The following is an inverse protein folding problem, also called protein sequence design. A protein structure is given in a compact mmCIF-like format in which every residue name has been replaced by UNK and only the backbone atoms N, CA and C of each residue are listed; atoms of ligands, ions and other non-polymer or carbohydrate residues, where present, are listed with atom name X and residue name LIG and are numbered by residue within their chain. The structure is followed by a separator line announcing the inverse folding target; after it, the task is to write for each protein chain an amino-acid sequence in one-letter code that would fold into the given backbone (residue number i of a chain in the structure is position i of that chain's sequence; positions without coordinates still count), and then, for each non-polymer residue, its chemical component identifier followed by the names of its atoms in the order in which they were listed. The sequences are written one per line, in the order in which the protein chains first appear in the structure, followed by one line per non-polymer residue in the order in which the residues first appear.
data_IF_431153496702
#
_entry.id   IF_431153496702
#
_cell.length_a   1.000
_cell.length_b   1.000
_cell.length_c   1.000
_cell.angle_alpha   90.00
_cell.angle_beta   90.00
_cell.angle_gamma   90.00
#
_symmetry.space_group_name_H-M   'P 1'
#
loop_
_entity.id
_entity.type
_entity.pdbx_description
1 polymer ?
#
# COMPACT_ATOMS: atom_id res chain seq x y z
N UNK A 1 -6.53 8.77 -10.95
CA UNK A 1 -5.89 8.33 -10.02
C UNK A 1 -5.57 8.74 -8.85
N UNK A 2 -6.60 8.33 -7.87
CA UNK A 2 -5.96 8.91 -6.36
C UNK A 2 -5.41 8.11 -5.63
N UNK A 3 -3.83 8.96 -5.76
CA UNK A 3 -3.28 8.12 -4.81
C UNK A 3 -3.05 9.15 -3.40
N UNK A 4 -3.23 9.99 -2.98
CA UNK A 4 -3.30 10.77 -2.00
C UNK A 4 -4.37 9.94 -0.97
N UNK A 5 -2.95 9.91 0.35
CA UNK A 5 -3.58 9.26 1.40
C UNK A 5 -2.33 9.03 2.46
N UNK A 6 -2.37 9.69 3.83
CA UNK A 6 -1.80 9.39 4.93
C UNK A 6 -1.60 7.61 4.52
N UNK A 7 -0.28 7.14 5.07
CA UNK A 7 0.05 6.21 4.52
C UNK A 7 0.85 5.02 5.82
N UNK A 8 0.99 5.80 6.91
CA UNK A 8 2.21 5.50 7.79
C UNK A 8 1.21 4.73 9.12
N UNK A 9 0.99 3.30 9.04
CA UNK A 9 0.52 2.89 10.11
C UNK A 9 1.21 3.12 11.48
N UNK A 10 2.13 3.29 12.14
CA UNK A 10 2.54 3.65 13.74
C UNK A 10 1.95 4.95 13.80
N UNK A 11 2.12 5.80 12.45
CA UNK A 11 1.65 6.98 13.06
C UNK A 11 -0.03 7.39 13.20
N UNK A 12 -0.77 5.95 12.48
CA UNK A 12 -2.11 5.90 12.55
C UNK A 12 -2.50 5.59 13.86
N UNK A 13 -2.11 4.86 14.82
CA UNK A 13 -2.24 4.85 15.92
C UNK A 13 -1.56 5.77 16.95
N UNK A 14 -0.74 6.53 16.84
CA UNK A 14 -0.61 7.50 17.66
C UNK A 14 -1.42 8.50 17.58
N UNK A 15 -1.79 9.15 16.06
CA UNK A 15 -2.52 10.13 15.79
C UNK A 15 -3.48 9.56 14.41
N UNK A 16 -4.75 8.59 14.55
CA UNK A 16 -5.94 8.50 13.77
C UNK A 16 -6.70 9.52 13.26
N UNK A 17 -6.43 10.96 14.14
CA UNK A 17 -7.72 11.91 13.52
C UNK A 17 -6.78 12.20 12.11
N UNK A 18 -5.65 12.82 11.59
CA UNK A 18 -5.13 12.74 10.24
C UNK A 18 -5.81 11.72 9.14
N UNK A 19 -5.59 10.42 9.51
CA UNK A 19 -5.96 9.85 8.46
C UNK A 19 -7.64 9.19 8.24
N UNK A 20 -8.32 9.85 9.37
CA UNK A 20 -9.84 10.29 8.95
C UNK A 20 -10.05 11.35 8.10
N UNK A 21 -9.04 12.38 8.45
CA UNK A 21 -9.26 13.61 7.61
C UNK A 21 -9.17 13.28 6.49
N UNK A 22 -8.08 12.88 5.82
CA UNK A 22 -7.03 12.60 4.59
C UNK A 22 -7.96 11.76 3.71
N UNK A 23 -7.88 10.30 4.38
CA UNK A 23 -8.24 9.12 3.95
C UNK A 23 -9.56 8.93 3.44
N UNK A 24 -11.01 9.34 4.31
CA UNK A 24 -12.04 9.31 4.32
C UNK A 24 -12.62 10.71 4.10
N UNK A 25 -12.80 11.58 4.67
CA UNK A 25 -13.03 13.23 4.68
C UNK A 25 -12.41 13.61 3.17
N UNK A 26 -11.00 13.26 2.46
CA UNK A 26 -10.22 13.96 1.77
C UNK A 26 -11.08 12.83 0.11
N UNK A 27 -11.20 11.70 0.84
CA UNK A 27 -12.14 10.74 -0.35
C UNK A 27 -13.89 11.22 -1.03
N UNK A 28 -14.32 11.86 0.44
CA UNK A 28 -15.40 11.91 0.22
C UNK A 28 -15.54 13.45 -0.37
N UNK A 29 -14.77 14.53 -0.21
CA UNK A 29 -14.79 15.63 -1.39
C UNK A 29 -14.34 15.11 -2.27
N UNK A 30 -13.17 14.14 -2.52
CA UNK A 30 -12.86 14.25 -4.30
C UNK A 30 -13.99 13.64 -4.96
N UNK A 31 -14.77 12.67 -4.15
CA UNK A 31 -15.89 11.87 -5.14
C UNK A 31 -16.82 12.69 -5.27
N UNK A 32 -17.14 13.81 -4.41
CA UNK A 32 -18.44 14.91 -4.79
C UNK A 32 -17.94 15.57 -5.48
N UNK A 33 -16.68 15.77 -6.18
CA UNK A 33 -16.14 17.12 -7.15
C UNK A 33 -16.24 15.99 -8.41
N UNK A 34 -16.16 14.85 -8.48
CA UNK A 34 -15.79 13.66 -9.64
C UNK A 34 -16.89 13.28 -9.81
N UNK A 35 -17.62 13.47 -9.02
CA UNK A 35 -19.70 13.04 -9.47
C UNK A 35 -20.19 14.19 -9.92
N UNK A 36 -19.47 15.46 -10.38
CA UNK A 36 -20.28 16.03 -10.99
C UNK A 36 -19.55 16.47 -12.58
N UNK A 37 -17.89 15.93 -11.93
CA UNK A 37 -16.65 16.29 -13.70
C UNK A 37 -17.54 15.23 -14.58
N UNK A 38 -17.47 14.29 -14.00
CA UNK A 38 -17.89 12.68 -14.14
C UNK A 38 -19.23 12.63 -15.58
N UNK A 39 -20.32 13.24 -14.60
CA UNK A 39 -21.50 13.74 -16.10
C UNK A 39 -21.07 14.71 -17.00
N UNK A 40 -20.03 15.50 -17.36
CA UNK A 40 -19.63 16.07 -18.09
C UNK A 40 -18.39 15.97 -19.22
N UNK A 41 -17.74 14.83 -19.09
CA UNK A 41 -16.58 14.09 -19.17
C UNK A 41 -16.64 12.53 -19.21
N UNK A 42 -15.79 11.61 -20.56
CA UNK A 42 -15.43 10.93 -20.59
C UNK A 42 -14.53 10.03 -19.06
N UNK A 43 -14.50 10.17 -18.44
CA UNK A 43 -13.42 10.20 -17.34
C UNK A 43 -13.70 9.19 -16.52
N UNK A 44 -12.64 8.06 -16.27
CA UNK A 44 -13.11 7.03 -14.73
C UNK A 44 -11.94 7.49 -13.93
N UNK A 45 -12.20 7.54 -12.60
CA UNK A 45 -11.41 7.25 -11.31
C UNK A 45 -10.86 6.12 -11.20
N UNK A 46 -9.44 5.59 -10.51
CA UNK A 46 -8.68 4.87 -10.42
C UNK A 46 -8.55 5.07 -8.17
N UNK A 47 -9.27 4.68 -7.71
CA UNK A 47 -8.95 4.97 -6.14
C UNK A 47 -7.74 3.41 -5.92
N UNK A 48 -6.81 4.24 -5.43
CA UNK A 48 -5.86 3.40 -4.94
C UNK A 48 -6.09 3.01 -3.31
N UNK A 49 -6.34 1.40 -3.16
CA UNK A 49 -6.29 1.20 -1.39
C UNK A 49 -5.06 0.39 -1.45
N UNK A 50 -5.17 -0.74 -0.29
CA UNK A 50 -4.04 -1.37 0.06
C UNK A 50 -4.87 -2.66 0.38
N UNK A 51 -3.77 -3.91 0.47
CA UNK A 51 -4.40 -5.07 0.81
C UNK A 51 -4.12 -5.14 2.56
N UNK A 52 -4.01 -4.44 3.47
CA UNK A 52 -4.06 -4.03 4.61
C UNK A 52 -5.38 -4.38 4.92
N UNK A 53 -6.98 -3.74 3.78
CA UNK A 53 -7.88 -3.85 4.57
C UNK A 53 -8.05 -5.07 4.76
N UNK A 54 -7.76 -5.94 4.19
CA UNK A 54 -8.01 -7.57 4.49
C UNK A 54 -7.82 -8.17 6.31
N UNK A 55 -6.59 -7.50 6.55
CA UNK A 55 -6.35 -7.76 7.98
C UNK A 55 -5.33 -8.73 7.83
N UNK A 56 -4.97 -9.67 8.61
CA UNK A 56 -4.26 -10.35 8.76
C UNK A 56 -4.61 -12.18 8.28
N UNK A 57 -3.45 -12.28 7.38
CA UNK A 57 -4.13 -13.61 6.78
C UNK A 57 -3.26 -14.74 7.03
N UNK A 58 -3.85 -15.95 7.84
CA UNK A 58 -2.96 -16.41 8.76
C UNK A 58 -2.40 -18.05 7.53
N UNK A 59 -3.46 -17.99 6.63
CA UNK A 59 -3.29 -19.16 5.68
C UNK A 59 -3.99 -18.69 4.41
N UNK A 60 -3.50 -19.18 3.42
CA UNK A 60 -3.44 -18.72 1.89
C UNK A 60 -3.48 -17.50 1.63
N UNK A 61 -4.51 -16.80 1.08
CA UNK A 61 -4.45 -15.66 -0.15
C UNK A 61 -5.63 -15.19 0.06
N UNK A 62 -6.08 -13.66 0.23
CA UNK A 62 -7.25 -12.88 0.14
C UNK A 62 -7.50 -12.55 -1.40
N UNK A 63 -8.61 -12.75 -1.94
CA UNK A 63 -9.01 -12.34 -3.02
C UNK A 63 -10.23 -11.33 -3.09
N UNK A 64 -10.32 -10.34 -4.13
CA UNK A 64 -11.37 -9.18 -4.15
C UNK A 64 -12.50 -9.15 -3.48
N UNK A 65 -12.82 -10.75 -3.27
CA UNK A 65 -14.34 -11.03 -2.21
C UNK A 65 -13.94 -11.18 -1.15
N UNK A 66 -12.90 -11.21 -0.68
CA UNK A 66 -12.07 -11.60 0.94
C UNK A 66 -13.23 -10.47 2.07
N UNK A 67 -13.61 -10.41 3.10
CA UNK A 67 -14.10 -9.68 3.58
C UNK A 67 -13.06 -8.65 4.10
N UNK A 68 -13.54 -7.58 4.13
CA UNK A 68 -12.27 -6.29 5.22
C UNK A 68 -12.96 -6.60 6.35
N UNK A 69 -11.54 -6.90 7.36
CA UNK A 69 -11.07 -7.29 8.88
C UNK A 69 -9.45 -6.07 8.85
N UNK A 70 -9.72 -4.95 8.78
CA UNK A 70 -8.44 -4.02 8.74
C UNK A 70 -8.34 -3.97 10.53
N UNK A 71 -6.83 -4.45 10.71
CA UNK A 71 -6.18 -4.41 12.30
C UNK A 71 -5.47 -2.74 12.64
N UNK A 72 -5.70 -2.00 11.85
CA UNK A 72 -5.13 -0.88 12.14
C UNK A 72 -6.01 0.48 11.72
N UNK A 73 -5.90 1.74 12.55
CA UNK A 73 -6.72 2.70 11.86
C UNK A 73 -6.49 3.36 10.62
N UNK A 74 -5.00 3.13 10.06
CA UNK A 74 -4.90 3.38 8.66
C UNK A 74 -5.79 2.17 7.91
N UNK A 75 -5.24 0.80 8.14
CA UNK A 75 -6.67 0.15 7.45
C UNK A 75 -7.66 0.24 6.94
N UNK A 76 -8.26 0.73 8.45
CA UNK A 76 -10.00 0.71 8.51
C UNK A 76 -10.19 2.16 8.11
N UNK A 77 -9.57 3.37 8.11
CA UNK A 77 -9.69 4.75 7.35
C UNK A 77 -9.58 4.34 5.61
N UNK A 78 -8.67 3.32 4.80
CA UNK A 78 -8.75 2.84 3.55
C UNK A 78 -9.85 2.09 3.62
N UNK A 79 -10.43 1.06 4.57
CA UNK A 79 -11.93 0.44 3.81
C UNK A 79 -12.55 0.95 4.13
N UNK A 80 -12.78 2.13 5.08
CA UNK A 80 -14.16 2.82 5.11
C UNK A 80 -14.03 4.12 3.57
N UNK A 81 -12.80 4.23 2.79
CA UNK A 81 -12.69 5.14 1.98
C UNK A 81 -13.46 4.09 0.42
N UNK A 82 -12.62 3.05 0.90
CA UNK A 82 -13.41 1.61 -0.50
C UNK A 82 -14.78 1.51 -0.43
N UNK A 83 -15.51 1.41 0.84
CA UNK A 83 -16.96 1.60 1.29
C UNK A 83 -17.62 2.56 0.58
N UNK A 84 -16.64 4.05 0.65
CA UNK A 84 -17.36 5.28 0.04
C UNK A 84 -17.58 4.95 -1.47
N UNK A 85 -15.87 4.70 -2.29
CA UNK A 85 -16.19 5.14 -3.67
C UNK A 85 -17.52 3.39 -3.93
N UNK A 86 -17.16 2.50 -3.39
CA UNK A 86 -18.12 1.73 -3.77
C UNK A 86 -19.76 2.46 -3.39
N UNK A 87 -20.27 2.34 -2.69
CA UNK A 87 -21.03 3.23 -2.24
C UNK A 87 -21.92 4.48 -3.49
N UNK A 88 -21.03 4.98 -4.05
CA UNK A 88 -20.76 6.45 -4.89
C UNK A 88 -21.15 5.49 -6.51
N UNK A 89 -20.27 4.30 -6.57
CA UNK A 89 -20.22 3.66 -8.46
C UNK A 89 -21.78 3.20 -8.06
N UNK A 90 -22.38 2.40 -6.83
CA UNK A 90 -23.99 1.88 -6.88
C UNK A 90 -24.85 3.16 -6.79
N UNK A 91 -24.81 4.00 -6.33
CA UNK A 91 -25.52 5.00 -5.97
C UNK A 91 -26.17 6.28 -6.84
N UNK A 92 -24.44 7.19 -7.55
CA UNK A 92 -24.50 7.90 -8.14
C UNK A 92 -24.21 7.25 -10.33
N UNK A 93 -23.51 6.13 -10.00
CA UNK A 93 -23.07 5.63 -11.04
C UNK A 93 -21.90 6.41 -11.78
N UNK A 94 -21.27 6.93 -11.18
CA UNK A 94 -19.62 7.12 -11.15
C UNK A 94 -18.98 6.07 -11.62
N UNK A 95 -17.96 6.40 -12.25
CA UNK A 95 -17.42 5.58 -13.19
C UNK A 95 -15.73 5.70 -12.60
N UNK A 96 -15.96 4.57 -11.60
CA UNK A 96 -14.75 4.57 -10.16
C UNK A 96 -14.45 2.58 -10.39
N UNK A 97 -13.07 2.70 -10.32
CA UNK A 97 -12.53 1.34 -9.84
C UNK A 97 -11.73 1.61 -8.68
N UNK A 98 -11.27 0.13 -7.91
CA UNK A 98 -10.66 0.14 -7.02
C UNK A 98 -9.56 -0.91 -6.86
N UNK A 99 -8.43 -0.29 -6.68
CA UNK A 99 -7.22 -1.52 -6.45
C UNK A 99 -6.86 -1.74 -5.19
N UNK A 100 -6.50 -3.14 -4.13
CA UNK A 100 -6.09 -3.19 -3.23
C UNK A 100 -4.64 -3.64 -3.66
N UNK A 101 -3.52 -2.78 -2.83
CA UNK A 101 -2.20 -2.94 -3.61
C UNK A 101 -1.45 -3.65 -2.07
N UNK A 102 -0.38 -4.25 -2.58
CA UNK A 102 0.23 -4.93 -1.61
C UNK A 102 1.96 -4.05 -1.54
N UNK A 103 2.50 -4.25 -0.08
CA UNK A 103 3.71 -3.29 -0.02
C UNK A 103 4.56 -2.77 -1.74
N UNK A 104 4.46 -1.72 -1.82
CA UNK A 104 5.70 -1.50 -3.09
C UNK A 104 7.15 -0.78 -1.89
N UNK A 105 7.75 -1.28 -3.11
CA UNK A 105 9.18 -0.50 -3.09
C UNK A 105 10.06 -0.43 -4.31
N UNK A 106 10.82 0.67 -4.40
CA UNK A 106 11.40 1.20 -4.85
C UNK A 106 11.78 2.28 -5.59
N UNK A 107 12.25 2.97 -6.49
CA UNK A 107 13.17 4.23 -6.54
C UNK A 107 11.87 5.37 -5.81
N UNK A 108 12.70 6.47 -5.08
CA UNK A 108 11.96 7.50 -4.46
C UNK A 108 11.16 7.00 -3.28
N UNK A 109 10.73 6.23 -2.73
CA UNK A 109 10.03 5.53 -2.00
C UNK A 109 10.56 6.45 -0.81
N UNK A 110 9.42 6.58 0.21
CA UNK A 110 9.97 7.86 1.59
C UNK A 110 10.62 7.14 2.47
N UNK A 111 11.88 7.67 3.03
CA UNK A 111 13.06 7.51 3.42
C UNK A 111 12.73 6.94 4.68
N UNK A 112 11.17 7.15 5.35
CA UNK A 112 10.59 6.03 6.78
C UNK A 112 10.42 4.66 6.48
N UNK A 113 10.52 4.57 5.13
CA UNK A 113 9.46 3.08 4.86
C UNK A 113 11.07 2.27 5.17
N UNK A 114 10.82 0.63 5.53
CA UNK A 114 11.17 0.19 5.85
C UNK A 114 12.57 -0.13 5.13
N UNK A 115 12.09 -0.58 2.96
CA UNK A 115 13.42 -0.80 2.80
C UNK A 115 14.41 0.23 2.35
N UNK A 116 13.91 1.34 2.06
CA UNK A 116 14.94 2.79 1.83
C UNK A 116 15.52 3.02 3.48
N UNK A 117 14.90 2.33 4.60
CA UNK A 117 15.50 2.94 5.97
C UNK A 117 16.60 1.92 6.17
N UNK A 118 16.45 0.63 5.53
CA UNK A 118 17.44 -0.44 5.96
C UNK A 118 18.31 -0.23 4.91
N UNK A 119 18.08 0.33 3.97
CA UNK A 119 19.14 0.43 2.86
C UNK A 119 20.35 1.29 2.64
N UNK A 120 19.43 2.62 3.83
CA UNK A 120 20.65 3.71 4.38
C UNK A 120 21.18 3.29 5.38
N UNK A 121 20.75 2.56 6.50
CA UNK A 121 21.52 2.02 7.63
C UNK A 121 22.51 1.23 7.03
N UNK A 122 22.37 0.03 6.30
CA UNK A 122 23.42 -0.67 5.71
C UNK A 122 24.17 0.18 4.96
N UNK A 123 24.33 1.01 4.34
CA UNK A 123 25.11 1.76 3.54
C UNK A 123 25.98 2.76 4.62
N UNK A 124 25.59 3.11 5.50
CA UNK A 124 26.24 4.14 6.74
C UNK A 124 26.77 2.81 7.85
N UNK A 125 26.58 1.68 7.49
CA UNK A 125 27.46 0.94 9.06
C UNK A 125 26.12 0.73 10.05
N UNK A 126 25.34 1.33 10.21
CA UNK A 126 24.43 1.43 11.07
C UNK A 126 23.47 0.30 11.48
N UNK A 127 23.47 -0.10 12.47
CA UNK A 127 22.40 -1.58 12.95
C UNK A 127 20.98 -1.36 12.27
N UNK A 128 20.82 -2.58 12.27
CA UNK A 128 19.71 -2.84 11.14
C UNK A 128 18.09 -3.12 12.49
N UNK A 129 17.38 -1.94 12.46
CA UNK A 129 15.90 -2.40 13.58
C UNK A 129 15.14 -2.49 13.12
N UNK A 130 14.67 -4.26 13.68
CA UNK A 130 13.21 -4.98 13.09
C UNK A 130 12.34 -4.93 14.36
N UNK A 131 11.21 -4.65 14.14
CA UNK A 131 10.32 -4.66 15.38
C UNK A 131 9.92 -6.20 15.50
N UNK A 132 9.83 -6.26 16.64
CA UNK A 132 9.58 -7.72 17.67
C UNK A 132 10.56 -9.09 16.57
N UNK A 133 10.07 -9.96 16.60
CA UNK A 133 11.10 -11.14 15.92
C UNK A 133 11.05 -10.70 14.14
N UNK A 134 10.97 -10.20 13.53
CA UNK A 134 10.96 -9.90 12.17
C UNK A 134 9.73 -11.03 11.51
N UNK A 135 9.16 -11.44 12.06
CA UNK A 135 8.58 -12.44 11.36
C UNK A 135 7.10 -12.13 10.70
N UNK A 136 7.01 -10.98 10.77
CA UNK A 136 5.38 -10.04 9.52
C UNK A 136 5.96 -10.24 8.40
N UNK A 137 5.52 -10.79 7.77
CA UNK A 137 5.49 -11.19 6.19
C UNK A 137 4.55 -10.28 5.64
N UNK A 138 4.93 -9.90 4.68
CA UNK A 138 4.29 -9.15 3.72
C UNK A 138 4.59 -9.49 2.24
N UNK A 139 3.26 -9.06 1.31
CA UNK A 139 3.53 -9.41 -0.03
C UNK A 139 4.80 -7.85 -0.55
N UNK A 140 5.00 -8.01 -1.78
CA UNK A 140 6.57 -6.78 -1.92
C UNK A 140 6.07 -6.81 -3.25
N UNK A 141 5.61 -5.82 -3.60
CA UNK A 141 5.52 -5.16 -5.57
C UNK A 141 6.56 -4.10 -6.02
N UNK A 142 7.44 -4.46 -6.99
CA UNK A 142 8.28 -3.45 -7.42
C UNK A 142 7.44 -2.31 -7.62
N UNK A 143 7.46 -0.96 -7.51
CA UNK A 143 6.79 0.12 -8.27
C UNK A 143 6.47 0.24 -9.21
N UNK A 144 7.10 0.13 -10.47
CA UNK A 144 6.81 0.17 -11.74
C UNK A 144 5.80 -1.20 -12.07
N UNK A 145 5.59 -1.89 -11.94
CA UNK A 145 4.84 -3.28 -11.98
C UNK A 145 3.58 -3.18 -11.59
N UNK A 146 3.53 -1.90 -10.49
CA UNK A 146 2.45 -1.78 -10.09
C UNK A 146 1.73 -0.16 -10.62
N UNK A 147 2.59 0.22 -11.67
CA UNK A 147 1.96 1.17 -12.13
C UNK A 147 1.54 0.66 -13.12
N UNK A 148 2.25 -0.07 -13.90
CA UNK A 148 1.74 -0.75 -15.05
C UNK A 148 0.48 -1.71 -14.88
N UNK A 149 0.28 -2.42 -13.83
CA UNK A 149 -0.86 -2.64 -13.30
C UNK A 149 -2.24 -1.58 -13.44
N UNK A 150 -1.43 -0.72 -13.29
CA UNK A 150 -2.83 0.55 -12.54
C UNK A 150 -3.24 1.10 -14.02
N UNK A 151 -2.59 1.08 -14.99
CA UNK A 151 -2.04 1.70 -16.26
C UNK A 151 -3.34 0.56 -17.49
N UNK A 152 -3.19 -0.30 -17.02
CA UNK A 152 -3.53 -1.72 -17.67
C UNK A 152 -5.26 -1.99 -17.04
N UNK A 153 -5.23 -1.92 -15.75
CA UNK A 153 -6.94 -1.49 -14.91
C UNK A 153 -7.73 -0.07 -15.56
N UNK A 154 -6.94 0.90 -15.35
CA UNK A 154 -7.35 1.88 -16.40
C UNK A 154 -7.78 1.69 -17.58
N UNK A 155 -6.63 1.13 -18.55
CA UNK A 155 -7.32 0.78 -19.81
C UNK A 155 -8.59 -0.42 -20.61
N UNK A 156 -8.69 -1.34 -19.45
CA UNK A 156 -9.11 -2.25 -19.46
C UNK A 156 -10.62 -2.57 -18.35
N UNK A 157 -10.22 -1.94 -16.84
CA UNK A 157 -11.05 -2.48 -15.81
C UNK A 157 -12.50 -2.00 -16.04
N UNK A 158 -13.09 -2.94 -15.49
CA UNK A 158 -14.34 -3.16 -15.22
C UNK A 158 -14.74 -1.88 -14.11
N UNK A 159 -15.51 -1.28 -14.83
CA UNK A 159 -16.04 0.24 -13.49
C UNK A 159 -16.89 -0.60 -12.31
N UNK A 160 -17.06 -0.29 -10.99
CA UNK A 160 -17.41 -0.60 -10.28
C UNK A 160 -17.21 -2.12 -9.70
N UNK A 161 -15.91 -2.28 -9.98
CA UNK A 161 -14.89 -3.95 -9.96
C UNK A 161 -13.56 -3.49 -8.65
N UNK A 162 -13.31 -4.31 -8.01
CA UNK A 162 -11.93 -4.10 -7.06
C UNK A 162 -10.75 -5.10 -8.01
N UNK A 163 -9.88 -4.47 -7.68
CA UNK A 163 -8.42 -5.65 -8.62
C UNK A 163 -7.62 -5.66 -7.14
N UNK A 164 -6.98 -6.60 -7.04
CA UNK A 164 -5.89 -6.54 -6.14
C UNK A 164 -4.83 -6.61 -6.97
N UNK A 165 -3.57 -6.20 -6.42
CA UNK A 165 -2.57 -5.98 -7.43
C UNK A 165 -1.33 -6.47 -6.38
N UNK A 166 -0.41 -7.65 -7.03
CA UNK A 166 0.42 -8.25 -5.94
C UNK A 166 1.75 -9.00 -6.86
N UNK A 167 2.84 -9.13 -6.04
CA UNK A 167 3.63 -10.12 -6.73
C UNK A 167 3.81 -11.44 -6.41
N UNK A 168 2.94 -12.03 -6.06
CA UNK A 168 3.02 -13.55 -5.10
C UNK A 168 4.36 -13.47 -4.65
N UNK A 169 4.67 -12.81 -3.98
CA UNK A 169 6.03 -13.02 -3.24
C UNK A 169 6.08 -12.90 -2.05
N UNK A 170 6.00 -13.07 -0.97
CA UNK A 170 5.69 -12.89 0.46
C UNK A 170 6.96 -13.40 1.45
N UNK A 171 7.82 -11.94 1.85
CA UNK A 171 8.90 -12.03 2.29
C UNK A 171 8.80 -11.29 3.65
N UNK A 172 9.17 -11.82 4.77
CA UNK A 172 8.89 -11.11 6.82
C UNK A 172 10.27 -10.81 6.98
N UNK A 173 10.29 -9.44 7.45
CA UNK A 173 11.29 -8.37 7.68
C UNK A 173 12.30 -8.77 8.00
N UNK A 174 12.75 -10.23 8.28
CA UNK A 174 14.08 -10.70 8.96
C UNK A 174 14.43 -11.04 7.11
N UNK A 175 13.83 -11.87 6.54
CA UNK A 175 14.19 -12.36 4.81
C UNK A 175 14.54 -11.30 4.19
N UNK A 176 13.94 -9.76 4.18
CA UNK A 176 13.91 -8.55 3.35
C UNK A 176 15.19 -7.93 3.37
N UNK A 177 15.50 -7.74 5.23
CA UNK A 177 16.75 -7.32 5.87
C UNK A 177 18.27 -8.41 5.41
N UNK A 178 17.89 -9.58 5.59
CA UNK A 178 19.26 -10.36 5.11
C UNK A 178 19.31 -10.12 3.15
N UNK A 179 18.27 -10.52 2.44
CA UNK A 179 18.39 -9.75 1.51
C UNK A 179 18.87 -8.56 1.11
N UNK A 180 18.93 -7.40 1.76
CA UNK A 180 18.75 -5.87 1.54
C UNK A 180 20.68 -6.26 1.84
N UNK A 181 21.51 -6.93 2.87
CA UNK A 181 22.30 -7.17 3.34
C UNK A 181 23.48 -7.46 2.14
N UNK A 182 22.57 -8.81 1.89
CA UNK A 182 23.50 -9.82 0.76
C UNK A 182 23.92 -9.09 -0.91
N UNK A 183 22.73 -8.39 -1.06
CA UNK A 183 22.98 -7.52 -2.43
C UNK A 183 23.32 -6.41 -1.88
N UNK A 184 23.93 -5.63 -1.25
CA UNK A 184 24.45 -4.42 -0.61
C UNK A 184 26.15 -5.15 -0.48
N UNK A 185 26.58 -6.24 -0.02
CA UNK A 185 27.74 -6.82 -0.06
C UNK A 185 28.26 -6.83 -1.87
N UNK A 186 27.59 -7.47 -2.37
CA UNK A 186 27.70 -7.77 -4.10
C UNK A 186 27.89 -6.36 -4.40
N UNK A 187 27.49 -5.25 -4.37
CA UNK A 187 27.58 -3.76 -5.15
C UNK A 187 28.26 -3.13 -4.68
N UNK A 188 28.12 -2.66 -2.96
CA UNK A 188 28.55 -1.72 -2.61
C UNK A 188 30.00 -2.25 -2.04
N UNK A 189 30.87 -3.54 -1.56
CA UNK A 189 31.39 -4.33 -0.83
C UNK A 189 31.67 -3.72 0.50
N UNK A 190 30.43 -3.67 1.22
CA UNK A 190 30.22 -3.41 2.60
C UNK A 190 31.21 -4.23 3.32
N UNK A 191 32.29 -3.93 4.01
CA UNK A 191 33.34 -5.01 4.86
C UNK A 191 32.88 -5.19 5.83
N UNK A 192 31.65 -4.43 7.04
CA UNK A 192 31.48 -4.47 8.21
C UNK A 192 30.32 -5.55 8.48
N UNK A 193 30.60 -6.17 9.70
CA UNK A 193 29.30 -7.04 10.10
C UNK A 193 28.57 -6.51 10.45
N UNK A 194 27.38 -6.32 9.70
CA UNK A 194 26.19 -5.31 9.92
C UNK A 194 25.36 -6.30 10.91
N UNK A 195 24.51 -5.68 12.08
CA UNK A 195 24.24 -6.08 13.38
C UNK A 195 22.25 -6.08 13.41
N UNK A 196 21.81 -7.32 13.11
CA UNK A 196 19.88 -7.28 13.29
C UNK A 196 20.09 -7.30 14.43
N UNK A 197 18.91 -5.51 14.94
CA UNK A 197 18.43 -5.30 16.37
C UNK A 197 17.10 -5.69 16.54
N UNK A 198 16.27 -6.74 17.35
CA UNK A 198 15.04 -7.22 17.32
C UNK A 198 14.51 -6.32 18.59
#
# INVERSE_FOLDING_TARGET
FNLAAETHVDRSIDNPEKFIESNIVGVFNLLECFKEYSKKSKSRLIHISTDEVYGDILSGRSNEKFPYKPSSPYAASKAASDHLVSSYVRTYKIPAIITNCSNNYGPKQHPEKLIPKLIYNILNNKPLPIYGKGKNSREWIYVKDHCEALLKIFLKGKIGEFYNIGSNKNLNNLQVSKELINISKKIFKVGKKIKILF
#
